data_IF_807444714977
#
_entry.id   IF_807444714977
#
_cell.length_a   1.000
_cell.length_b   1.000
_cell.length_c   1.000
_cell.angle_alpha   90.00
_cell.angle_beta   90.00
_cell.angle_gamma   90.00
#
_symmetry.space_group_name_H-M   'P 1'
#
loop_
_entity.id
_entity.type
_entity.pdbx_description
1 polymer ?
#
# COMPACT_ATOMS: atom_id res chain seq x y z
N UNK A 1 9.62 32.46 39.65
CA UNK A 1 9.65 30.81 39.43
C UNK A 1 8.23 31.15 38.10
N UNK A 2 9.13 30.43 36.87
CA UNK A 2 8.67 30.47 35.71
C UNK A 2 8.50 28.86 35.40
N UNK A 3 7.19 28.82 35.43
CA UNK A 3 6.77 27.01 35.48
C UNK A 3 7.04 26.65 33.66
N UNK A 4 8.35 25.66 33.65
CA UNK A 4 8.16 25.31 32.29
C UNK A 4 6.96 24.63 31.80
N UNK A 5 6.32 24.57 30.58
CA UNK A 5 5.23 23.92 29.97
C UNK A 5 5.62 22.35 30.17
N UNK A 6 4.64 21.52 30.51
CA UNK A 6 4.64 20.30 30.15
C UNK A 6 5.38 19.79 29.42
N UNK A 7 5.74 18.56 28.99
CA UNK A 7 6.24 17.86 28.00
C UNK A 7 5.13 17.39 26.59
N UNK A 8 5.12 17.72 25.95
CA UNK A 8 3.95 17.34 24.64
C UNK A 8 4.08 15.77 25.19
N UNK A 9 2.70 15.31 24.95
CA UNK A 9 2.50 13.59 24.71
C UNK A 9 3.43 13.36 23.23
N UNK A 10 4.10 12.12 23.64
CA UNK A 10 4.88 11.30 22.40
C UNK A 10 3.39 11.24 21.33
N UNK A 11 3.63 11.32 19.86
CA UNK A 11 3.09 10.95 18.98
C UNK A 11 2.13 9.68 19.18
N UNK A 12 0.91 9.40 19.09
CA UNK A 12 0.25 7.89 19.18
C UNK A 12 1.23 7.22 18.14
N UNK A 13 1.08 5.73 18.26
CA UNK A 13 1.87 4.42 17.55
C UNK A 13 1.16 5.02 16.42
N UNK A 14 0.11 4.79 16.22
CA UNK A 14 -0.82 5.45 15.21
C UNK A 14 -0.12 5.23 14.05
N UNK A 15 1.03 6.11 14.07
CA UNK A 15 2.19 6.60 12.69
C UNK A 15 3.06 5.08 12.18
N UNK A 16 2.81 4.07 12.94
CA UNK A 16 3.75 2.98 12.46
C UNK A 16 3.00 1.60 11.45
N UNK A 17 1.56 2.06 12.09
CA UNK A 17 0.96 0.61 11.45
C UNK A 17 0.21 1.03 10.03
N UNK A 18 0.89 0.23 9.20
CA UNK A 18 0.44 0.22 7.72
C UNK A 18 -1.03 0.06 7.74
N UNK A 19 -1.70 0.71 7.07
CA UNK A 19 -3.23 0.63 6.50
C UNK A 19 -3.60 -0.41 5.16
N UNK A 20 -4.15 -0.69 4.79
CA UNK A 20 -4.68 -1.43 4.11
C UNK A 20 -5.66 -1.66 3.26
N UNK A 21 -6.34 -1.40 2.39
CA UNK A 21 -7.76 -1.91 2.06
C UNK A 21 -7.66 -2.88 0.56
N UNK A 22 -8.80 -3.48 0.37
CA UNK A 22 -9.40 -4.43 -0.41
C UNK A 22 -10.43 -4.08 -1.27
N UNK A 23 -10.23 -4.42 -2.46
CA UNK A 23 -11.10 -3.94 -3.42
C UNK A 23 -11.22 -5.22 -4.91
N UNK A 24 -12.15 -5.36 -4.83
CA UNK A 24 -11.86 -6.61 -6.18
C UNK A 24 -12.97 -6.20 -7.51
N UNK A 25 -12.66 -6.35 -8.63
CA UNK A 25 -13.48 -5.96 -9.91
C UNK A 25 -13.64 -7.57 -10.80
N UNK A 26 -13.93 -7.35 -11.81
CA UNK A 26 -14.37 -8.68 -11.92
C UNK A 26 -13.33 -9.97 -12.81
N UNK A 27 -12.03 -8.78 -12.68
CA UNK A 27 -10.72 -9.36 -13.31
C UNK A 27 -9.40 -8.92 -12.34
N UNK A 28 -9.81 -8.37 -10.87
CA UNK A 28 -8.72 -7.43 -10.69
C UNK A 28 -8.69 -7.61 -9.40
N UNK A 29 -7.83 -7.91 -8.25
CA UNK A 29 -8.24 -7.62 -6.85
C UNK A 29 -6.95 -6.33 -6.90
N UNK A 30 -7.12 -5.30 -6.26
CA UNK A 30 -6.77 -4.22 -6.24
C UNK A 30 -6.26 -3.92 -4.44
N UNK A 31 -5.31 -4.09 -4.05
CA UNK A 31 -4.62 -3.76 -2.85
C UNK A 31 -4.19 -2.83 -2.73
N UNK A 32 -4.56 -1.97 -2.04
CA UNK A 32 -4.14 0.25 -1.79
C UNK A 32 -3.21 -0.53 -0.32
N UNK A 33 -1.77 -0.41 -0.28
CA UNK A 33 -1.30 0.07 1.26
C UNK A 33 -0.67 1.49 1.25
N UNK A 34 -0.89 1.74 2.70
CA UNK A 34 -1.20 3.22 3.00
C UNK A 34 0.43 3.27 4.15
N UNK A 35 1.41 3.48 3.34
CA UNK A 35 2.79 3.47 4.56
C UNK A 35 3.39 4.40 4.69
N UNK A 36 3.07 5.32 6.29
CA UNK A 36 3.86 6.73 6.53
C UNK A 36 5.18 6.07 6.51
N UNK A 37 5.74 7.67 6.22
CA UNK A 37 7.31 7.50 6.15
C UNK A 37 8.32 6.51 5.26
N UNK A 38 7.91 5.91 4.51
CA UNK A 38 8.40 4.84 3.50
C UNK A 38 9.05 5.55 2.10
N UNK A 39 10.47 5.47 1.91
CA UNK A 39 10.99 5.13 0.65
C UNK A 39 10.49 3.66 0.05
N UNK A 40 10.17 3.99 -1.52
CA UNK A 40 9.47 2.54 -2.20
C UNK A 40 10.22 1.96 -2.77
N UNK A 41 11.76 2.83 -2.65
CA UNK A 41 12.94 2.05 -3.29
C UNK A 41 13.29 0.62 -3.02
N UNK A 42 13.27 -0.15 -1.90
CA UNK A 42 13.11 -1.67 -1.52
C UNK A 42 11.76 -1.82 -1.26
N UNK A 43 10.95 -1.98 -2.26
CA UNK A 43 9.57 -2.53 -1.92
C UNK A 43 9.76 -3.44 -3.07
N UNK A 44 9.18 -5.15 -2.14
CA UNK A 44 9.10 -5.96 -3.32
C UNK A 44 7.66 -6.39 -2.78
N UNK A 45 7.25 -6.96 -3.80
CA UNK A 45 5.75 -7.41 -4.47
C UNK A 45 5.89 -9.41 -5.05
N UNK A 46 4.89 -10.06 -4.30
CA UNK A 46 4.58 -11.26 -4.65
C UNK A 46 3.61 -11.70 -4.62
N UNK A 47 2.49 -12.19 -5.42
CA UNK A 47 1.90 -13.04 -5.55
C UNK A 47 1.63 -14.50 -6.13
N UNK A 48 1.15 -15.51 -5.55
CA UNK A 48 0.91 -16.83 -5.64
C UNK A 48 0.03 -17.69 -5.84
N UNK A 49 -0.50 -18.25 -6.23
CA UNK A 49 -2.25 -18.84 -6.38
C UNK A 49 -2.76 -17.61 -5.51
N UNK A 50 -3.07 -18.32 -4.20
CA UNK A 50 -3.99 -17.17 -2.91
C UNK A 50 -2.93 -16.49 -1.86
N UNK A 51 -1.90 -16.73 -2.37
CA UNK A 51 -0.76 -15.90 -1.81
C UNK A 51 -0.47 -14.18 -2.05
N UNK A 52 -0.35 -13.73 -1.15
CA UNK A 52 0.05 -11.87 -1.57
C UNK A 52 0.53 -11.67 -0.59
N UNK A 53 2.27 -11.33 -0.93
CA UNK A 53 3.79 -10.90 -0.25
C UNK A 53 3.82 -9.48 -0.25
N UNK A 54 3.40 -8.29 0.53
CA UNK A 54 4.26 -7.22 -0.09
C UNK A 54 5.33 -6.79 1.26
N UNK A 55 6.38 -6.75 1.43
CA UNK A 55 7.61 -6.06 2.05
C UNK A 55 8.09 -4.93 1.80
N UNK A 56 8.82 -4.23 2.74
CA UNK A 56 8.99 -3.11 3.15
C UNK A 56 9.50 -2.32 3.97
N UNK A 57 10.75 -2.45 4.28
CA UNK A 57 11.35 -2.35 5.95
C UNK A 57 10.71 -0.87 6.44
N UNK A 58 9.98 -0.80 7.36
CA UNK A 58 10.15 -2.26 8.36
C UNK A 58 8.71 -2.98 7.98
N UNK A 59 7.94 -2.65 7.28
CA UNK A 59 6.23 -3.48 7.06
C UNK A 59 6.63 -4.91 6.62
N UNK A 60 6.04 -5.46 6.68
CA UNK A 60 5.41 -7.09 6.05
C UNK A 60 4.05 -7.08 5.97
N UNK A 61 3.42 -7.29 5.04
CA UNK A 61 1.83 -7.39 4.62
C UNK A 61 1.94 -8.95 4.23
N UNK A 62 1.23 -9.64 4.80
CA UNK A 62 0.39 -11.21 4.13
C UNK A 62 -0.75 -11.10 4.20
N UNK A 63 -1.25 -11.46 2.68
CA UNK A 63 -2.34 -11.75 2.91
C UNK A 63 -2.83 -13.46 2.29
N UNK A 64 -3.98 -13.92 2.40
CA UNK A 64 -3.99 -15.11 1.65
C UNK A 64 -5.54 -15.10 1.38
N UNK A 65 -5.87 -15.08 -0.30
CA UNK A 65 -7.43 -15.00 -0.23
C UNK A 65 -7.85 -16.51 -0.66
N UNK A 66 -9.33 -16.09 -0.23
CA UNK A 66 -10.18 -17.02 -0.43
C UNK A 66 -10.16 -18.13 -1.65
N UNK A 67 -9.50 -17.53 -2.76
CA UNK A 67 -9.33 -18.31 -4.03
C UNK A 67 -8.72 -18.00 -4.92
N UNK A 68 -8.10 -18.03 -5.41
CA UNK A 68 -6.79 -18.54 -6.37
C UNK A 68 -6.56 -17.22 -7.15
N UNK A 69 -5.94 -15.83 -7.28
CA UNK A 69 -6.11 -15.16 -7.85
C UNK A 69 -5.70 -15.77 -9.41
N UNK A 70 -6.11 -15.40 -10.70
CA UNK A 70 -6.01 -15.43 -11.77
C UNK A 70 -4.80 -15.13 -12.45
N UNK A 71 -4.12 -16.51 -12.35
CA UNK A 71 -3.19 -16.61 -13.42
C UNK A 71 -3.04 -17.01 -14.86
N UNK A 72 -3.82 -15.54 -15.72
CA UNK A 72 -3.44 -15.75 -16.73
C UNK A 72 -2.28 -15.86 -17.47
N UNK A 73 -2.02 -17.34 -18.29
CA UNK A 73 -0.75 -17.40 -19.29
C UNK A 73 0.09 -16.54 -19.95
N UNK A 74 -1.06 -15.53 -20.19
CA UNK A 74 -0.89 -14.36 -20.95
C UNK A 74 -0.22 -13.15 -20.13
N UNK A 75 0.96 -12.66 -20.84
CA UNK A 75 2.25 -11.67 -19.90
C UNK A 75 1.11 -10.56 -19.76
N UNK A 76 0.18 -10.22 -20.14
CA UNK A 76 -0.56 -9.20 -19.55
C UNK A 76 -1.10 -9.14 -17.73
N UNK A 77 -1.01 -10.75 -17.24
CA UNK A 77 -1.61 -10.62 -15.79
C UNK A 77 -0.81 -10.65 -14.97
N UNK A 78 0.54 -10.00 -15.10
CA UNK A 78 1.53 -9.60 -13.99
C UNK A 78 0.94 -8.89 -12.82
N UNK A 79 1.37 -9.38 -11.87
CA UNK A 79 1.57 -8.47 -10.99
C UNK A 79 1.30 -7.01 -10.82
N UNK A 80 0.98 -6.30 -11.12
CA UNK A 80 1.64 -4.57 -11.30
C UNK A 80 1.40 -3.88 -10.14
N UNK A 81 2.45 -3.51 -9.62
CA UNK A 81 2.74 -2.54 -8.26
C UNK A 81 2.73 -1.02 -8.82
N UNK A 82 1.65 0.02 -8.48
CA UNK A 82 2.30 1.38 -8.96
C UNK A 82 2.29 1.84 -7.57
N UNK A 83 3.19 2.92 -7.63
CA UNK A 83 3.69 3.70 -6.45
C UNK A 83 3.15 5.64 -6.87
N UNK A 84 2.33 5.77 -5.99
CA UNK A 84 1.98 7.28 -5.54
C UNK A 84 2.58 7.99 -4.41
N UNK A 85 3.73 8.53 -4.62
CA UNK A 85 4.70 9.19 -3.41
C UNK A 85 3.56 10.63 -3.00
N UNK A 86 3.06 10.65 -4.09
CA UNK A 86 2.28 12.29 -3.53
C UNK A 86 1.02 11.95 -3.16
N UNK A 87 0.61 11.25 -2.48
CA UNK A 87 -0.55 10.59 -1.48
C UNK A 87 -0.57 11.09 0.22
N UNK A 88 0.74 12.03 -0.33
CA UNK A 88 0.54 13.17 1.24
C UNK A 88 -0.67 13.58 1.03
N UNK A 89 -1.56 13.65 2.33
CA UNK A 89 -3.29 14.33 2.42
C UNK A 89 -3.54 15.62 2.20
N UNK A 90 -4.13 15.54 0.99
CA UNK A 90 -4.34 16.95 0.31
C UNK A 90 -4.30 17.00 -0.83
N UNK A 91 -5.89 16.65 -1.19
CA UNK A 91 -6.17 17.48 -2.61
C UNK A 91 -6.09 16.99 -3.98
N UNK A 92 -6.52 16.40 -4.61
CA UNK A 92 -6.39 16.19 -6.34
C UNK A 92 -6.56 15.14 -6.96
N UNK A 93 -7.85 15.02 -7.75
CA UNK A 93 -8.42 14.20 -8.31
C UNK A 93 -7.31 13.14 -9.33
N UNK A 94 -7.52 11.58 -9.92
CA UNK A 94 -6.75 11.51 -10.85
C UNK A 94 -6.98 11.36 -12.15
N UNK A 95 -5.82 11.76 -12.63
CA UNK A 95 -6.04 11.89 -14.54
C UNK A 95 -6.22 10.76 -15.02
N UNK A 96 -7.50 10.79 -15.88
CA UNK A 96 -7.48 9.61 -16.56
C UNK A 96 -6.27 9.94 -17.90
N UNK A 97 -5.45 8.70 -18.30
CA UNK A 97 -4.47 8.97 -19.18
C UNK A 97 -5.38 8.64 -20.85
N UNK A 98 -5.27 9.68 -21.34
CA UNK A 98 -5.84 10.23 -23.14
C UNK A 98 -4.69 9.18 -23.25
N UNK A 99 -4.88 8.08 -24.46
CA UNK A 99 -4.00 7.58 -25.04
C UNK A 99 -4.58 7.59 -26.74
N UNK A 100 -3.88 8.65 -26.82
CA UNK A 100 -4.04 8.01 -28.34
C UNK A 100 -2.40 9.59 -29.43
#
# INVERSE_FOLDING_TARGET
>A
MQAHPPPSPPPPLAMLVPRFSLQQTPNTVIVTIKLPYIRVGDAEVSADGRDFVFYCRPYLLKLQFPHALKNNEDEESHCRAVYDANLVSGAGLPSPCTGR
#
